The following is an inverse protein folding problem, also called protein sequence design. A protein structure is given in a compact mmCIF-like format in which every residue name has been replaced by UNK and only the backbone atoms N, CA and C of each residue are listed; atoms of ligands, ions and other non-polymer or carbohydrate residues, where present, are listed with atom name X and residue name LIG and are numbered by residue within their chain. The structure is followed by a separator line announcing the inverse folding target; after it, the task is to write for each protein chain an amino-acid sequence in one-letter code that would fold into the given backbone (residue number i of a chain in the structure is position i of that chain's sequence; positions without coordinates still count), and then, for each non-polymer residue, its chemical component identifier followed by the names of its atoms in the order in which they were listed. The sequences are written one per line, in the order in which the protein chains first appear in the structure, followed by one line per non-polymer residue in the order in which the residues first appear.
data_IF_955165889810
#
_entry.id   IF_955165889810
#
_cell.length_a   1.000
_cell.length_b   1.000
_cell.length_c   1.000
_cell.angle_alpha   90.00
_cell.angle_beta   90.00
_cell.angle_gamma   90.00
#
_symmetry.space_group_name_H-M   'P 1'
#
loop_
_entity.id
_entity.type
_entity.pdbx_description
1 polymer ?
#
# COMPACT_ATOMS: atom_id res chain seq x y z
N UNK A 1 45.75 -45.35 -32.11
CA UNK A 1 43.99 -44.97 -32.63
C UNK A 1 43.32 -44.57 -31.33
N UNK A 2 42.86 -43.27 -31.59
CA UNK A 2 42.05 -42.41 -30.78
C UNK A 2 40.77 -43.34 -30.64
N UNK A 3 40.09 -43.16 -29.19
CA UNK A 3 38.67 -43.90 -29.10
C UNK A 3 38.15 -42.62 -27.56
N UNK A 4 37.10 -42.20 -27.78
CA UNK A 4 36.50 -41.21 -26.90
C UNK A 4 35.99 -42.00 -25.45
N UNK A 5 36.18 -41.56 -24.22
CA UNK A 5 35.35 -41.69 -23.64
C UNK A 5 33.76 -40.88 -23.50
N UNK A 6 33.02 -41.30 -23.11
CA UNK A 6 31.34 -40.34 -22.76
C UNK A 6 31.59 -40.33 -21.76
N UNK A 7 31.23 -39.37 -20.91
CA UNK A 7 30.99 -38.97 -19.88
C UNK A 7 29.90 -37.87 -20.27
N UNK A 8 28.49 -38.43 -19.63
CA UNK A 8 26.88 -38.16 -20.37
C UNK A 8 27.30 -37.51 -18.81
N UNK A 9 27.83 -36.22 -18.31
CA UNK A 9 26.90 -34.95 -17.47
C UNK A 9 25.97 -34.96 -17.60
N UNK A 10 24.96 -35.06 -16.54
CA UNK A 10 23.73 -34.37 -16.11
C UNK A 10 24.19 -33.00 -15.64
N UNK A 11 23.86 -32.18 -16.35
CA UNK A 11 23.56 -30.86 -16.24
C UNK A 11 22.36 -30.22 -15.58
N UNK A 12 22.09 -30.60 -14.20
CA UNK A 12 21.03 -29.88 -13.28
C UNK A 12 21.16 -28.43 -13.55
N UNK A 13 19.88 -27.80 -14.27
CA UNK A 13 19.95 -26.36 -14.29
C UNK A 13 19.35 -26.04 -12.90
N UNK A 14 20.03 -25.27 -11.64
CA UNK A 14 20.13 -24.44 -11.09
C UNK A 14 19.41 -23.74 -11.49
N UNK A 15 18.04 -23.49 -11.12
CA UNK A 15 17.20 -21.98 -12.03
C UNK A 15 17.17 -21.37 -10.79
N UNK A 16 17.66 -19.78 -10.66
CA UNK A 16 17.91 -18.79 -9.42
C UNK A 16 16.23 -18.72 -9.03
N UNK A 17 16.27 -19.25 -7.31
CA UNK A 17 14.98 -18.44 -7.41
C UNK A 17 14.76 -17.20 -7.18
N UNK A 18 13.90 -16.43 -7.93
CA UNK A 18 13.75 -15.12 -7.70
C UNK A 18 12.89 -14.66 -6.49
N UNK A 19 14.49 -14.31 -5.45
CA UNK A 19 14.00 -13.91 -4.28
C UNK A 19 12.86 -12.26 -4.60
N UNK A 20 11.59 -12.24 -4.42
CA UNK A 20 11.02 -11.05 -4.36
C UNK A 20 11.63 -9.99 -3.42
N UNK A 21 12.34 -9.59 -3.47
CA UNK A 21 12.82 -7.94 -2.82
C UNK A 21 11.19 -7.48 -2.86
N UNK A 22 10.87 -7.68 -1.77
CA UNK A 22 9.51 -6.86 -1.04
C UNK A 22 10.08 -5.08 -0.95
N UNK A 23 9.77 -3.96 -1.61
CA UNK A 23 10.09 -2.79 -2.31
C UNK A 23 9.86 -2.36 -0.85
N UNK A 24 11.02 -1.39 -0.26
CA UNK A 24 10.88 -0.53 1.30
C UNK A 24 9.63 0.16 0.83
N UNK A 25 9.00 0.19 2.29
CA UNK A 25 8.02 1.18 2.49
C UNK A 25 8.52 2.45 2.20
N UNK A 26 7.27 3.34 2.08
CA UNK A 26 7.47 4.65 2.26
C UNK A 26 7.52 4.92 3.16
N UNK A 27 8.49 6.33 3.57
CA UNK A 27 9.02 6.50 4.91
C UNK A 27 7.30 7.73 4.94
N UNK A 28 7.10 7.76 5.99
CA UNK A 28 5.59 8.32 6.17
C UNK A 28 5.59 10.48 5.71
N UNK A 29 7.07 10.54 5.87
CA UNK A 29 7.64 11.98 5.70
C UNK A 29 7.63 12.08 4.53
N UNK A 30 7.83 11.05 3.62
CA UNK A 30 7.75 11.46 1.87
C UNK A 30 5.78 11.04 1.54
N UNK A 31 5.46 9.67 2.35
CA UNK A 31 3.90 9.62 1.77
C UNK A 31 3.13 11.01 2.16
N UNK A 32 3.31 11.78 2.83
CA UNK A 32 2.04 12.86 3.25
C UNK A 32 2.15 13.94 2.22
N UNK A 33 3.59 13.91 1.14
CA UNK A 33 3.73 14.81 0.25
C UNK A 33 2.98 14.23 -0.97
N UNK A 34 3.09 13.05 -1.22
CA UNK A 34 2.70 12.30 -2.37
C UNK A 34 1.26 13.00 -2.61
N UNK A 35 0.89 13.39 -4.18
CA UNK A 35 -0.39 13.78 -4.63
C UNK A 35 -1.26 12.25 -4.56
N UNK A 36 -3.05 12.32 -4.93
CA UNK A 36 -3.62 11.54 -5.40
C UNK A 36 -3.02 10.77 -6.54
N UNK A 37 -2.97 11.61 -7.01
CA UNK A 37 -2.32 11.51 -8.46
C UNK A 37 -1.35 10.37 -8.82
N UNK A 38 -0.37 10.90 -7.83
CA UNK A 38 1.49 9.82 -7.27
C UNK A 38 0.71 8.84 -6.70
N UNK A 39 -0.43 8.73 -6.27
CA UNK A 39 -0.96 7.54 -4.96
C UNK A 39 -1.86 6.64 -6.75
N UNK A 40 -2.53 7.04 -6.88
CA UNK A 40 -3.03 6.32 -8.41
C UNK A 40 -2.03 5.68 -9.10
N UNK A 41 -1.17 6.03 -9.49
CA UNK A 41 -0.07 5.39 -10.47
C UNK A 41 0.40 4.46 -9.49
N UNK A 42 0.63 4.21 -8.30
CA UNK A 42 1.13 2.86 -8.05
C UNK A 42 0.57 1.58 -7.85
N UNK A 43 1.44 0.78 -7.78
CA UNK A 43 0.86 -0.45 -8.11
C UNK A 43 0.14 -0.63 -6.86
N UNK A 44 -1.05 -1.71 -6.88
CA UNK A 44 -2.37 -2.12 -6.54
C UNK A 44 -2.12 -2.32 -4.37
N UNK A 45 -0.75 -2.98 -4.16
CA UNK A 45 -0.64 -3.41 -3.00
C UNK A 45 0.21 -2.14 -2.23
N UNK A 46 1.02 -2.01 -2.76
CA UNK A 46 1.91 -0.58 -2.12
C UNK A 46 0.94 0.68 -1.91
N UNK A 47 -0.01 1.42 -2.85
CA UNK A 47 -1.04 2.12 -2.86
C UNK A 47 -1.65 2.11 -1.21
N UNK A 48 -2.02 0.73 -1.28
CA UNK A 48 -2.94 0.22 -0.12
C UNK A 48 -2.15 -0.12 0.84
N UNK A 49 -0.85 -0.27 1.24
CA UNK A 49 0.14 -0.03 2.35
C UNK A 49 -0.03 1.43 2.75
N UNK A 50 0.36 2.37 1.52
CA UNK A 50 0.78 3.65 1.68
C UNK A 50 -0.42 4.38 2.53
N UNK A 51 -1.74 4.25 1.87
CA UNK A 51 -2.83 5.05 2.27
C UNK A 51 -3.42 4.24 3.81
N UNK A 52 -3.10 3.12 4.26
CA UNK A 52 -3.32 2.50 5.25
C UNK A 52 -2.18 3.17 6.48
N UNK A 53 -1.03 2.98 6.05
CA UNK A 53 0.03 3.70 6.67
C UNK A 53 -0.45 5.43 7.27
N UNK A 54 -0.65 6.14 6.08
CA UNK A 54 -1.60 7.55 6.59
C UNK A 54 -2.95 7.34 6.98
N UNK A 55 -3.63 6.53 7.11
CA UNK A 55 -4.95 6.20 7.87
C UNK A 55 -5.02 6.29 9.44
N UNK A 56 -4.02 4.99 9.33
CA UNK A 56 -3.50 4.37 11.04
C UNK A 56 -2.66 6.11 11.63
N UNK A 57 -1.92 7.26 10.97
CA UNK A 57 -1.26 8.07 11.61
C UNK A 57 -2.55 9.22 11.76
N UNK A 58 -3.61 9.11 10.70
CA UNK A 58 -4.42 9.85 11.23
C UNK A 58 -5.83 9.38 11.86
N UNK A 59 -5.96 8.24 12.13
CA UNK A 59 -6.37 7.59 13.38
C UNK A 59 -6.44 7.83 14.70
N UNK A 60 -4.87 8.25 14.72
CA UNK A 60 -4.40 7.99 16.40
C UNK A 60 -4.89 9.50 16.58
N UNK A 61 -4.78 10.63 15.47
CA UNK A 61 -5.20 12.06 16.29
C UNK A 61 -6.82 12.20 16.04
N UNK A 62 -7.68 11.61 15.50
CA UNK A 62 -8.82 11.49 15.60
C UNK A 62 -9.44 10.34 16.47
N UNK A 63 -8.64 9.69 16.70
CA UNK A 63 -9.33 8.34 18.29
C UNK A 63 -9.84 7.57 17.62
N UNK A 64 -9.53 7.20 15.83
CA UNK A 64 -9.90 5.95 15.34
C UNK A 64 -8.91 4.49 15.63
N UNK A 65 -8.93 3.40 15.93
CA UNK A 65 -8.11 2.50 15.67
C UNK A 65 -8.52 1.80 14.85
N UNK A 66 -7.38 1.18 13.85
CA UNK A 66 -7.83 0.37 12.82
C UNK A 66 -6.10 -0.81 13.28
N UNK A 67 -7.06 -2.06 13.41
CA UNK A 67 -6.22 -3.01 13.61
C UNK A 67 -5.34 -3.49 12.55
N UNK A 68 -4.51 -3.63 12.84
CA UNK A 68 -3.09 -4.46 12.06
C UNK A 68 -3.64 -5.93 11.13
N UNK A 69 -3.59 -5.93 9.95
CA UNK A 69 -3.63 -6.59 8.72
C UNK A 69 -5.05 -6.75 8.17
N UNK A 70 -6.27 -5.48 8.86
CA UNK A 70 -7.89 -5.50 8.28
C UNK A 70 -7.56 -4.37 7.42
N UNK A 71 -8.51 -4.30 5.97
CA UNK A 71 -9.11 -3.69 5.20
C UNK A 71 -9.20 -2.41 5.71
N UNK A 72 -9.16 -1.50 5.28
CA UNK A 72 -9.71 -0.14 5.67
C UNK A 72 -11.80 -0.39 5.35
N UNK A 73 -12.48 0.18 6.31
CA UNK A 73 -13.49 -0.14 6.15
C UNK A 73 -13.77 0.29 4.75
N UNK A 74 -15.11 -0.56 3.82
CA UNK A 74 -15.29 -0.36 2.47
C UNK A 74 -16.29 1.19 2.59
N UNK A 75 -16.62 2.12 3.37
CA UNK A 75 -16.71 3.15 3.48
C UNK A 75 -15.95 4.24 3.40
N UNK A 76 -14.94 4.18 4.47
CA UNK A 76 -13.60 4.58 4.46
C UNK A 76 -12.83 5.08 3.26
N UNK A 77 -12.61 3.73 2.11
CA UNK A 77 -11.79 3.25 1.13
C UNK A 77 -12.85 4.08 0.13
N UNK A 78 -14.55 3.56 -0.03
CA UNK A 78 -14.89 4.87 -0.70
C UNK A 78 -14.46 6.32 -0.89
N UNK A 79 -14.75 6.63 0.56
CA UNK A 79 -14.32 8.03 0.93
C UNK A 79 -12.99 8.63 -0.24
N UNK A 80 -12.28 7.75 0.35
CA UNK A 80 -10.51 8.35 -0.03
C UNK A 80 -10.88 8.06 -1.16
N UNK A 81 -11.10 7.05 -2.00
CA UNK A 81 -11.17 6.91 -3.54
C UNK A 81 -11.97 8.31 -4.24
N UNK A 82 -13.14 8.23 -3.64
CA UNK A 82 -14.11 9.64 -4.09
C UNK A 82 -13.18 10.98 -4.43
N UNK A 83 -12.97 11.60 -3.07
CA UNK A 83 -12.01 12.38 -3.04
C UNK A 83 -10.59 13.01 -3.67
N UNK A 84 -9.51 11.21 -3.96
CA UNK A 84 -8.98 11.19 -5.03
C UNK A 84 -9.55 11.94 -6.66
N UNK A 85 -10.13 11.31 -6.45
CA UNK A 85 -11.00 11.44 -7.98
C UNK A 85 -11.36 12.81 -8.55
N UNK A 86 -11.95 13.97 -7.33
CA UNK A 86 -12.46 14.86 -7.47
C UNK A 86 -11.28 15.47 -7.04
N UNK A 87 -10.34 15.41 -6.54
CA UNK A 87 -8.82 16.45 -6.06
C UNK A 87 -7.47 16.01 -6.59
N UNK A 88 -7.46 15.31 -7.68
CA UNK A 88 -5.84 14.39 -8.24
C UNK A 88 -4.93 15.24 -7.51
N UNK A 89 -4.85 16.09 -7.86
CA UNK A 89 -3.40 17.40 -7.38
C UNK A 89 -2.79 17.55 -6.10
N UNK A 90 -4.43 17.31 -5.29
CA UNK A 90 -4.34 17.25 -3.76
C UNK A 90 -3.12 16.15 -2.54
N UNK A 91 -2.54 16.59 -1.62
CA UNK A 91 -1.60 15.62 -1.35
C UNK A 91 -2.81 14.42 -0.20
N UNK A 92 -2.50 13.57 -0.81
CA UNK A 92 -3.17 11.94 -0.05
C UNK A 92 -3.24 12.37 1.17
N UNK A 93 -2.57 12.49 1.98
CA UNK A 93 -2.57 12.90 3.54
C UNK A 93 -4.05 13.32 3.57
N UNK A 94 -4.00 14.94 3.18
CA UNK A 94 -5.15 15.81 3.43
C UNK A 94 -6.69 14.84 3.28
N UNK A 95 -6.67 13.85 2.17
CA UNK A 95 -8.02 13.39 1.55
C UNK A 95 -8.17 12.17 2.73
N UNK A 96 -6.91 11.57 2.71
CA UNK A 96 -7.08 10.33 3.93
C UNK A 96 -7.62 10.71 5.23
N UNK A 97 -6.89 11.76 5.79
CA UNK A 97 -7.20 12.20 6.64
C UNK A 97 -8.32 13.23 7.07
N UNK A 98 -9.36 13.97 6.03
CA UNK A 98 -10.70 13.87 6.59
C UNK A 98 -11.48 12.99 5.83
N UNK A 99 -11.07 11.89 5.73
CA UNK A 99 -12.06 11.16 5.88
C UNK A 99 -12.09 10.23 6.62
N UNK A 100 -10.92 9.93 7.38
CA UNK A 100 -10.74 8.97 8.67
C UNK A 100 -11.43 10.42 9.78
N UNK A 101 -11.33 11.51 9.44
CA UNK A 101 -12.34 12.55 10.57
C UNK A 101 -13.97 12.05 10.24
N UNK A 102 -14.67 12.08 9.14
CA UNK A 102 -15.76 11.49 8.77
C UNK A 102 -16.32 10.73 9.59
N UNK A 103 -15.50 9.46 9.64
CA UNK A 103 -15.43 7.89 9.74
C UNK A 103 -15.40 8.49 11.47
N UNK A 104 -14.35 9.23 12.24
CA UNK A 104 -14.38 9.22 13.51
C UNK A 104 -15.96 9.70 13.67
N UNK A 105 -16.68 10.89 13.35
CA UNK A 105 -17.74 11.26 13.88
C UNK A 105 -19.18 10.12 13.71
N UNK A 106 -19.31 9.82 12.58
CA UNK A 106 -20.07 8.67 12.13
C UNK A 106 -19.97 7.50 13.35
N UNK A 107 -18.67 7.39 13.55
CA UNK A 107 -19.09 6.18 14.68
C UNK A 107 -18.91 6.67 16.19
N UNK A 108 -19.07 7.80 16.67
CA UNK A 108 -19.76 8.60 17.63
C UNK A 108 -21.01 8.66 17.68
N UNK A 109 -21.43 8.72 16.47
CA UNK A 109 -23.29 9.15 16.26
C UNK A 109 -23.90 7.49 16.15
N UNK A 110 -23.40 6.59 15.94
CA UNK A 110 -23.97 5.18 15.80
C UNK A 110 -24.13 4.45 17.55
N UNK A 111 -23.34 5.20 17.96
CA UNK A 111 -22.95 5.08 19.50
C UNK A 111 -23.97 5.23 20.34
#
# INVERSE_FOLDING_TARGET
MRGLAIATGLAFALSPLAASAAEPAVPFEEAVYKTCQDVQAMPPQPRIELVRQLAVHAGQHYGVVFRDNDKLDTELAAMIRAGCTMFPSANVFFIVSAAVRAEAEALRTKK
#
